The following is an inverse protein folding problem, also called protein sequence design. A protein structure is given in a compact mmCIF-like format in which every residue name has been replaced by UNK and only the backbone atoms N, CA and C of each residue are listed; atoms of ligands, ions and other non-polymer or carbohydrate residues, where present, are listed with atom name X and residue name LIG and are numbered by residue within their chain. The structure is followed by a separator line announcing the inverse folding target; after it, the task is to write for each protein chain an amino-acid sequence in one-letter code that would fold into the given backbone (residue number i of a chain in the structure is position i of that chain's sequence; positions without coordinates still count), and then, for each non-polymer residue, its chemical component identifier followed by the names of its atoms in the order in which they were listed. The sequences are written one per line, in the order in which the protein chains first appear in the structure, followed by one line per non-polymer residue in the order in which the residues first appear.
data_IF_585039566966
#
_entry.id   IF_585039566966
#
_cell.length_a   1.000
_cell.length_b   1.000
_cell.length_c   1.000
_cell.angle_alpha   90.00
_cell.angle_beta   90.00
_cell.angle_gamma   90.00
#
_symmetry.space_group_name_H-M   'P 1'
#
loop_
_entity.id
_entity.type
_entity.pdbx_description
1 polymer ?
#
# COMPACT_ATOMS: atom_id res chain seq x y z
N UNK A 1 19.37 -64.40 54.84
CA UNK A 1 18.45 -63.78 53.90
C UNK A 1 18.64 -62.15 53.94
N UNK A 2 19.58 -61.85 52.75
CA UNK A 2 20.28 -60.86 52.63
C UNK A 2 19.38 -60.07 52.22
N UNK A 3 18.77 -58.64 52.19
CA UNK A 3 17.94 -57.53 51.74
C UNK A 3 18.65 -56.41 50.32
N UNK A 4 18.42 -56.81 49.50
CA UNK A 4 19.17 -55.63 48.96
C UNK A 4 18.07 -54.74 48.50
N UNK A 5 18.58 -53.26 48.97
CA UNK A 5 17.60 -51.96 48.49
C UNK A 5 18.18 -51.95 47.14
N UNK A 6 17.06 -51.66 46.36
CA UNK A 6 17.42 -50.39 45.27
C UNK A 6 16.95 -49.35 45.35
N UNK A 7 17.88 -48.31 45.25
CA UNK A 7 17.90 -47.05 45.03
C UNK A 7 17.87 -47.05 43.70
N UNK A 8 16.45 -46.14 43.21
CA UNK A 8 16.04 -45.74 42.00
C UNK A 8 16.56 -44.48 41.94
N UNK A 9 17.39 -43.96 41.12
CA UNK A 9 17.91 -42.72 41.19
C UNK A 9 16.64 -41.79 40.00
N UNK A 10 15.63 -41.11 40.33
CA UNK A 10 15.04 -40.30 39.48
C UNK A 10 15.42 -39.19 38.46
N UNK A 11 16.60 -39.06 37.45
CA UNK A 11 17.23 -38.46 36.84
C UNK A 11 16.05 -37.11 36.38
N UNK A 12 15.81 -36.15 37.22
CA UNK A 12 14.84 -34.91 36.40
C UNK A 12 15.36 -33.88 35.00
N UNK A 13 15.51 -34.07 34.15
CA UNK A 13 14.96 -33.60 32.76
C UNK A 13 15.02 -31.94 32.92
N UNK A 14 15.91 -30.81 33.58
CA UNK A 14 15.05 -29.96 33.14
C UNK A 14 15.22 -29.55 32.10
N UNK A 15 14.62 -29.47 31.24
CA UNK A 15 13.68 -28.61 29.98
C UNK A 15 13.63 -27.30 29.80
N UNK A 16 14.96 -26.17 29.92
CA UNK A 16 15.29 -25.40 29.73
C UNK A 16 14.66 -24.73 28.21
N UNK A 17 13.27 -24.62 28.36
CA UNK A 17 12.74 -23.92 27.42
C UNK A 17 13.49 -22.44 26.83
N UNK A 18 14.06 -22.46 25.78
CA UNK A 18 14.43 -21.07 25.31
C UNK A 18 13.22 -20.57 24.90
N UNK A 19 12.50 -19.26 25.41
CA UNK A 19 12.35 -18.21 25.13
C UNK A 19 12.84 -17.27 24.24
N UNK A 20 13.09 -17.70 22.93
CA UNK A 20 13.34 -16.53 21.87
C UNK A 20 12.85 -15.17 22.54
N UNK A 21 13.45 -14.30 22.80
CA UNK A 21 12.44 -13.17 22.97
C UNK A 21 11.90 -12.47 21.73
N UNK A 22 10.50 -12.60 21.27
CA UNK A 22 9.84 -11.56 20.09
C UNK A 22 10.53 -10.66 20.21
N UNK A 23 11.51 -10.30 19.37
CA UNK A 23 11.78 -9.15 19.03
C UNK A 23 10.63 -8.07 18.35
N UNK A 24 10.88 -6.70 19.26
CA UNK A 24 9.76 -5.86 19.34
C UNK A 24 9.83 -5.22 17.72
N UNK A 25 9.07 -5.06 16.80
CA UNK A 25 8.76 -3.47 15.58
C UNK A 25 9.12 -2.72 15.95
N UNK A 26 10.30 -2.40 15.14
CA UNK A 26 10.11 -0.68 14.65
C UNK A 26 9.57 0.17 14.10
N UNK A 27 8.56 0.99 14.89
CA UNK A 27 8.22 1.87 14.02
C UNK A 27 8.82 2.72 13.20
N UNK A 28 8.71 3.19 12.02
CA UNK A 28 9.29 4.54 11.32
C UNK A 28 7.80 5.23 10.58
N UNK A 29 8.06 6.74 10.74
CA UNK A 29 7.01 7.95 10.58
C UNK A 29 7.13 7.97 9.19
N UNK A 30 6.59 8.04 7.75
CA UNK A 30 7.16 8.49 6.62
C UNK A 30 6.75 9.86 6.27
N UNK A 31 8.60 10.20 5.73
CA UNK A 31 8.28 11.50 5.26
C UNK A 31 7.40 11.91 3.81
N UNK A 32 6.68 12.47 4.49
CA UNK A 32 5.69 13.04 3.64
C UNK A 32 6.33 14.06 2.24
N UNK A 33 6.96 14.66 2.37
CA UNK A 33 7.93 15.52 1.56
C UNK A 33 8.98 14.67 0.70
N UNK A 34 9.77 13.62 1.13
CA UNK A 34 10.39 12.79 0.48
C UNK A 34 10.07 11.75 0.44
N UNK A 35 8.66 11.36 0.15
CA UNK A 35 8.18 10.38 -0.60
C UNK A 35 6.95 10.76 -1.43
N UNK A 36 6.38 10.05 -2.76
CA UNK A 36 6.24 10.55 -4.23
C UNK A 36 5.09 9.24 -4.32
N UNK A 37 4.21 9.63 -4.91
CA UNK A 37 2.77 8.91 -5.59
C UNK A 37 2.54 9.30 -6.60
N UNK A 38 2.66 8.74 -7.80
CA UNK A 38 2.69 9.05 -9.04
C UNK A 38 1.18 8.26 -9.53
N UNK A 39 0.57 8.62 -10.39
CA UNK A 39 -1.36 7.69 -10.88
C UNK A 39 -0.61 8.47 -12.36
N UNK A 40 -1.05 7.46 -13.09
CA UNK A 40 -1.59 7.40 -14.65
C UNK A 40 -2.26 6.36 -14.95
N UNK A 41 -3.30 7.27 -15.76
CA UNK A 41 -4.85 6.25 -16.13
C UNK A 41 -5.01 6.59 -17.43
N UNK A 42 -5.79 5.68 -17.88
CA UNK A 42 -5.60 4.86 -19.61
C UNK A 42 -6.74 5.15 -19.85
N UNK A 43 -6.74 5.81 -21.33
CA UNK A 43 -7.73 5.84 -22.26
C UNK A 43 -7.95 5.29 -23.33
N UNK A 44 -8.82 5.05 -24.54
CA UNK A 44 -8.85 4.60 -26.17
C UNK A 44 -7.26 5.40 -26.90
N UNK A 45 -7.43 6.44 -26.27
CA UNK A 45 -7.16 7.55 -27.49
C UNK A 45 -5.80 8.23 -26.65
N UNK A 46 -5.47 7.98 -25.32
CA UNK A 46 -3.68 8.19 -24.74
C UNK A 46 -4.12 7.70 -22.77
N UNK A 47 -3.02 8.97 -22.39
CA UNK A 47 -3.06 8.34 -21.26
C UNK A 47 -3.28 9.49 -20.52
N UNK A 48 -3.59 9.74 -19.02
CA UNK A 48 -3.14 11.10 -18.20
C UNK A 48 -2.37 10.85 -16.84
N UNK A 49 -1.63 11.24 -16.34
CA UNK A 49 -0.65 11.23 -15.19
C UNK A 49 -0.64 12.27 -14.37
N UNK A 50 0.02 12.41 -13.20
CA UNK A 50 0.08 13.34 -12.21
C UNK A 50 0.59 12.77 -10.57
N UNK A 51 0.35 13.31 -9.53
CA UNK A 51 1.39 12.92 -8.65
C UNK A 51 -0.13 13.06 -7.58
N UNK A 52 0.10 12.71 -6.70
CA UNK A 52 -0.75 12.73 -5.16
C UNK A 52 0.23 12.72 -4.04
N UNK A 53 -0.25 13.97 -2.95
CA UNK A 53 0.69 13.83 -1.69
C UNK A 53 0.22 12.45 -0.60
N UNK A 54 1.00 12.31 0.01
CA UNK A 54 1.03 11.32 1.53
C UNK A 54 0.38 12.66 2.48
N UNK A 55 -0.02 12.36 3.41
CA UNK A 55 -1.22 12.88 4.78
C UNK A 55 -0.05 12.84 5.36
N UNK A 56 -0.04 11.38 6.05
CA UNK A 56 0.65 10.33 7.09
C UNK A 56 0.90 9.39 6.14
N UNK A 57 1.99 8.37 7.31
CA UNK A 57 2.12 6.65 7.18
C UNK A 57 2.93 6.44 7.88
N UNK A 58 2.95 4.94 8.01
CA UNK A 58 3.73 4.06 9.09
C UNK A 58 4.55 3.05 8.63
N UNK A 59 5.17 2.72 9.08
CA UNK A 59 5.83 1.44 8.55
C UNK A 59 6.41 0.50 9.63
N UNK A 60 6.23 -0.37 10.31
CA UNK A 60 6.75 -1.51 11.48
C UNK A 60 8.21 -2.13 10.49
N UNK A 61 9.06 -2.08 10.53
CA UNK A 61 10.36 -3.34 10.14
C UNK A 61 10.75 -4.23 11.86
N UNK A 62 10.65 -5.76 11.54
CA UNK A 62 10.97 -6.51 12.15
C UNK A 62 12.92 -6.74 11.88
N UNK A 63 13.99 -6.06 12.04
CA UNK A 63 15.28 -6.42 11.58
C UNK A 63 15.10 -5.78 10.32
N UNK A 64 15.14 -6.88 9.24
CA UNK A 64 14.43 -6.52 7.38
C UNK A 64 13.18 -7.04 6.70
N UNK A 65 12.52 -7.65 7.80
CA UNK A 65 11.09 -7.88 7.70
C UNK A 65 10.31 -6.97 7.89
N UNK A 66 9.42 -6.48 6.52
CA UNK A 66 8.20 -5.59 6.83
C UNK A 66 7.11 -6.40 7.44
N UNK A 67 6.73 -5.46 8.51
CA UNK A 67 5.64 -6.30 9.36
C UNK A 67 4.16 -5.87 9.50
N UNK A 68 4.72 -4.06 9.30
CA UNK A 68 2.89 -3.62 8.77
C UNK A 68 3.58 -2.32 8.42
N UNK A 69 2.29 -2.06 7.44
CA UNK A 69 2.15 -0.72 6.61
C UNK A 69 1.41 0.18 6.70
N UNK A 70 0.84 1.66 6.79
CA UNK A 70 -0.39 2.29 7.04
C UNK A 70 -0.08 3.75 6.40
N UNK A 71 -0.77 3.91 5.53
CA UNK A 71 -0.25 5.07 4.35
C UNK A 71 -1.91 6.00 4.47
N UNK A 72 -2.34 7.41 4.45
CA UNK A 72 -3.26 8.01 4.12
C UNK A 72 -2.70 9.29 3.11
N UNK A 73 -3.69 9.20 1.95
CA UNK A 73 -3.50 10.65 0.84
C UNK A 73 -4.30 11.22 1.08
N UNK A 74 -3.72 12.55 1.05
CA UNK A 74 -4.48 13.65 0.81
C UNK A 74 -4.99 13.96 -0.89
N UNK A 75 -6.17 13.44 -1.33
CA UNK A 75 -7.00 13.52 -2.23
C UNK A 75 -6.76 15.56 -3.02
N UNK A 76 -6.93 16.03 -1.80
CA UNK A 76 -7.00 17.46 -2.73
C UNK A 76 -5.99 17.45 -2.81
N UNK A 77 -4.35 17.60 -2.78
CA UNK A 77 -3.23 17.58 -3.56
C UNK A 77 -2.97 16.87 -5.20
N UNK A 78 -4.26 15.97 -5.79
CA UNK A 78 -4.16 15.26 -7.03
C UNK A 78 -3.55 16.80 -7.81
N UNK A 79 -2.81 16.57 -8.81
CA UNK A 79 -2.32 17.24 -9.62
C UNK A 79 -2.47 16.21 -10.97
N UNK A 80 -2.72 17.40 -12.31
CA UNK A 80 -2.57 16.75 -13.52
C UNK A 80 -1.50 17.30 -14.19
N UNK A 81 -0.22 16.68 -14.39
CA UNK A 81 1.19 17.34 -15.02
C UNK A 81 1.07 16.62 -16.82
N UNK A 82 0.37 16.14 -17.39
CA UNK A 82 0.89 15.55 -18.95
C UNK A 82 0.15 17.17 -19.88
N UNK A 83 -0.64 17.26 -19.38
CA UNK A 83 -1.28 19.08 -20.01
C UNK A 83 -1.71 20.17 -19.00
N UNK A 84 -1.67 21.24 -20.10
CA UNK A 84 -1.47 22.57 -19.45
C UNK A 84 -2.71 23.65 -19.33
N UNK A 85 -2.96 24.44 -18.54
CA UNK A 85 -3.66 25.47 -18.67
C UNK A 85 -5.09 24.70 -18.19
N UNK A 86 -6.16 25.35 -19.23
CA UNK A 86 -7.84 25.23 -18.45
C UNK A 86 -7.88 23.84 -19.18
N UNK A 87 -7.42 23.29 -19.47
CA UNK A 87 -7.28 21.59 -19.92
C UNK A 87 -7.27 20.84 -18.81
N UNK A 88 -5.88 20.86 -18.05
CA UNK A 88 -5.43 20.44 -16.95
C UNK A 88 -6.35 21.12 -15.97
N UNK A 89 -7.34 21.75 -16.00
CA UNK A 89 -8.12 21.78 -14.73
C UNK A 89 -9.51 21.74 -14.82
N UNK A 90 -9.80 21.41 -16.44
CA UNK A 90 -11.06 20.73 -16.45
C UNK A 90 -10.84 19.04 -16.00
N UNK A 91 -9.64 18.73 -16.52
CA UNK A 91 -9.64 17.44 -16.62
C UNK A 91 -9.70 16.93 -14.64
N UNK A 92 -8.82 18.14 -14.11
CA UNK A 92 -8.92 17.89 -12.97
C UNK A 92 -10.31 17.87 -11.96
N UNK A 93 -11.09 18.84 -12.11
CA UNK A 93 -12.15 19.30 -12.49
C UNK A 93 -13.03 18.10 -12.14
N UNK A 94 -13.07 17.22 -13.16
CA UNK A 94 -13.56 16.39 -13.20
C UNK A 94 -13.04 14.96 -12.39
N UNK A 95 -11.85 14.88 -11.95
CA UNK A 95 -11.61 13.90 -11.33
C UNK A 95 -12.04 14.47 -9.58
N UNK A 96 -12.08 15.16 -9.66
CA UNK A 96 -12.53 16.10 -8.55
C UNK A 96 -14.02 15.39 -7.97
N UNK A 97 -14.96 15.68 -9.05
CA UNK A 97 -16.51 14.98 -9.71
C UNK A 97 -16.71 14.06 -8.84
N UNK A 98 -18.13 13.97 -8.61
CA UNK A 98 -19.29 12.79 -7.82
C UNK A 98 -18.55 11.34 -8.90
N UNK A 99 -18.53 12.13 -10.37
CA UNK A 99 -18.35 10.54 -11.37
C UNK A 99 -17.03 10.11 -11.21
N UNK A 100 -16.01 10.68 -10.55
CA UNK A 100 -14.63 10.10 -10.15
C UNK A 100 -14.62 10.16 -8.31
N UNK A 101 -13.44 11.11 -8.08
CA UNK A 101 -13.21 10.31 -6.54
C UNK A 101 -14.08 11.24 -5.59
N UNK A 102 -14.75 11.94 -5.58
CA UNK A 102 -15.86 12.87 -4.98
C UNK A 102 -15.17 13.15 -3.99
N UNK A 103 -14.14 14.27 -4.17
CA UNK A 103 -12.61 14.84 -3.00
C UNK A 103 -13.76 15.46 -2.26
N UNK A 104 -14.90 16.07 -2.12
CA UNK A 104 -15.65 17.52 -1.10
C UNK A 104 -15.61 16.63 -0.46
N UNK A 105 -16.02 15.11 -0.81
CA UNK A 105 -16.92 13.97 0.12
C UNK A 105 -15.79 13.58 1.12
N UNK A 106 -14.69 13.03 0.01
CA UNK A 106 -14.02 11.85 0.55
C UNK A 106 -12.32 12.60 0.22
N UNK A 107 -12.20 13.51 1.08
CA UNK A 107 -10.83 13.93 0.86
C UNK A 107 -9.62 13.43 1.04
N UNK A 108 -9.63 12.45 1.72
CA UNK A 108 -8.65 10.89 2.10
C UNK A 108 -8.95 9.63 1.25
N UNK A 109 -7.88 9.38 0.71
CA UNK A 109 -7.57 7.63 0.67
C UNK A 109 -6.83 7.47 1.44
N UNK A 110 -6.51 5.55 1.46
CA UNK A 110 -6.16 5.14 2.93
C UNK A 110 -5.55 3.90 2.47
N UNK A 111 -4.54 3.28 3.12
CA UNK A 111 -3.84 1.55 2.83
C UNK A 111 -3.67 1.15 4.20
N UNK A 112 -4.38 -0.19 5.00
CA UNK A 112 -3.68 -0.79 6.01
C UNK A 112 -3.42 -2.02 5.76
N UNK A 113 -2.16 -2.73 5.65
CA UNK A 113 -1.62 -3.98 5.61
C UNK A 113 -2.24 -4.57 6.68
N UNK A 114 -2.83 -5.97 5.50
CA UNK A 114 -3.75 -7.30 6.41
C UNK A 114 -2.33 -8.73 6.72
N UNK A 115 -1.61 -8.48 5.63
CA UNK A 115 -0.76 -9.43 5.64
C UNK A 115 0.19 -9.23 4.75
N UNK A 116 1.68 -9.68 4.97
CA UNK A 116 2.82 -9.25 4.46
C UNK A 116 3.63 -10.67 4.44
N UNK A 117 4.19 -10.86 2.89
CA UNK A 117 4.76 -12.27 3.38
C UNK A 117 6.40 -11.81 1.87
N UNK A 118 7.56 -12.38 2.54
CA UNK A 118 8.54 -12.00 1.32
C UNK A 118 7.97 -12.54 0.27
N UNK A 119 8.44 -12.42 -0.89
CA UNK A 119 8.02 -12.94 -2.27
C UNK A 119 9.38 -13.68 -3.34
N UNK A 120 10.15 -13.96 -1.93
CA UNK A 120 11.69 -14.40 -3.06
C UNK A 120 12.97 -13.63 -3.66
N UNK A 121 12.17 -12.16 -3.89
CA UNK A 121 12.85 -11.52 -4.19
C UNK A 121 13.99 -10.80 -3.37
N UNK A 122 15.08 -10.58 -3.31
CA UNK A 122 15.85 -9.27 -2.37
C UNK A 122 15.16 -8.37 -1.98
N UNK A 123 14.88 -8.26 -0.52
CA UNK A 123 14.22 -7.04 -0.23
C UNK A 123 12.70 -6.74 -0.60
N UNK A 124 11.85 -7.78 -1.30
CA UNK A 124 10.61 -8.37 -1.98
C UNK A 124 9.87 -8.91 -1.00
N UNK A 125 8.40 -8.19 -1.03
CA UNK A 125 7.35 -8.55 -0.07
C UNK A 125 6.07 -8.76 -0.94
N UNK A 126 5.56 -9.37 -0.76
CA UNK A 126 4.03 -9.51 -1.48
C UNK A 126 2.93 -8.51 -0.29
N UNK A 127 2.49 -8.14 -0.53
CA UNK A 127 1.61 -6.64 0.76
C UNK A 127 0.35 -6.84 0.11
N UNK A 128 -0.48 -7.50 1.13
CA UNK A 128 -1.98 -7.73 0.87
C UNK A 128 -2.77 -6.30 1.76
N UNK A 129 -3.64 -6.05 1.55
CA UNK A 129 -3.99 -4.78 2.69
C UNK A 129 -5.69 -4.21 2.51
N UNK A 130 -5.83 -3.61 2.80
CA UNK A 130 -7.12 -2.87 2.58
C UNK A 130 -7.36 -1.40 2.06
N UNK A 131 -7.41 -1.44 0.75
CA UNK A 131 -7.48 0.01 0.20
C UNK A 131 -8.83 0.88 0.46
N UNK A 132 -9.06 2.21 0.54
CA UNK A 132 -10.41 2.77 0.95
C UNK A 132 -10.02 3.76 -0.14
N UNK A 133 -10.88 3.91 -1.08
CA UNK A 133 -11.10 4.82 -1.97
C UNK A 133 -12.81 5.48 -2.10
N UNK A 134 -12.70 6.95 -1.79
CA UNK A 134 -14.18 7.06 -2.15
C UNK A 134 -15.05 6.67 -1.20
N UNK A 135 -14.39 6.30 0.11
CA UNK A 135 -15.28 5.45 1.35
C UNK A 135 -15.61 4.13 0.88
N UNK A 136 -15.19 3.58 0.12
CA UNK A 136 -15.45 2.30 -0.11
C UNK A 136 -13.76 1.71 0.08
N UNK A 137 -14.04 0.19 0.89
CA UNK A 137 -12.73 -0.26 1.05
C UNK A 137 -13.06 -1.87 0.49
N UNK A 138 -11.60 -1.92 -0.14
CA UNK A 138 -11.54 -3.83 -0.97
C UNK A 138 -10.34 -3.66 -0.53
N UNK A 139 -10.13 -5.58 -0.36
CA UNK A 139 -8.70 -5.78 -0.33
C UNK A 139 -7.74 -5.50 -1.96
N UNK A 140 -6.48 -5.46 -1.71
CA UNK A 140 -5.72 -5.27 -2.76
C UNK A 140 -4.29 -5.97 -2.43
N UNK A 141 -3.66 -6.91 -3.41
CA UNK A 141 -2.59 -7.16 -2.88
C UNK A 141 -1.63 -6.42 -4.01
N UNK A 142 -0.67 -6.24 -3.83
CA UNK A 142 0.37 -5.99 -4.57
C UNK A 142 2.25 -6.19 -4.52
N UNK A 143 3.04 -6.23 -4.79
CA UNK A 143 4.73 -6.51 -4.77
C UNK A 143 5.09 -4.99 -4.31
N UNK A 144 5.98 -5.03 -3.19
CA UNK A 144 6.51 -4.05 -3.02
C UNK A 144 7.78 -4.42 -2.65
N UNK A 145 9.09 -3.35 -2.58
CA UNK A 145 10.77 -3.49 -2.60
C UNK A 145 10.96 -2.69 -1.34
N UNK A 146 11.47 -3.66 -0.05
CA UNK A 146 11.54 -2.87 0.78
C UNK A 146 12.96 -2.83 1.44
N UNK A 147 13.97 -1.66 1.96
CA UNK A 147 15.12 -1.89 2.14
C UNK A 147 15.29 -0.76 3.48
N UNK A 148 16.48 -1.07 4.63
CA UNK A 148 17.15 0.22 5.60
C UNK A 148 18.70 0.56 5.08
N UNK A 149 18.41 1.44 4.82
CA UNK A 149 19.32 2.24 4.44
C UNK A 149 19.74 3.25 5.13
N UNK A 150 21.23 3.30 5.53
CA UNK A 150 21.15 4.96 6.97
C UNK A 150 20.39 5.11 7.71
N UNK A 151 19.65 3.47 8.50
CA UNK A 151 18.63 3.91 9.68
C UNK A 151 17.17 4.75 8.93
N UNK A 152 17.14 4.70 8.03
CA UNK A 152 15.78 4.73 6.96
C UNK A 152 15.39 3.47 6.64
N UNK A 153 14.16 3.61 6.13
CA UNK A 153 13.55 3.07 5.26
C UNK A 153 12.89 3.52 4.24
N UNK A 154 13.31 2.40 3.02
CA UNK A 154 13.28 3.22 1.51
C UNK A 154 12.27 2.26 0.50
N UNK A 155 11.06 2.39 0.57
CA UNK A 155 10.03 1.66 -0.60
C UNK A 155 9.72 1.62 -1.82
N UNK A 156 9.81 1.05 -2.37
CA UNK A 156 9.16 1.01 -3.74
C UNK A 156 8.35 0.02 -4.41
N UNK A 157 6.92 0.33 -4.89
CA UNK A 157 5.87 -0.42 -5.47
C UNK A 157 5.23 0.29 -6.58
N UNK A 158 4.86 -0.57 -7.47
CA UNK A 158 3.82 -0.04 -9.23
C UNK A 158 2.86 -1.32 -8.37
N UNK A 159 1.73 -0.65 -8.20
CA UNK A 159 -0.01 -0.74 -8.01
C UNK A 159 -0.58 -0.36 -9.03
N UNK A 160 -1.81 -1.69 -9.06
CA UNK A 160 -2.22 -1.40 -10.37
C UNK A 160 -3.90 -1.64 -9.61
N UNK A 161 -4.81 -0.55 -9.80
CA UNK A 161 -5.87 -0.32 -9.03
C UNK A 161 -7.13 -0.51 -10.15
N UNK A 162 -8.18 -1.50 -9.82
CA UNK A 162 -9.52 -1.09 -10.38
C UNK A 162 -10.63 -0.19 -9.92
N UNK A 163 -10.63 1.16 -10.47
CA UNK A 163 -11.52 1.97 -10.27
C UNK A 163 -12.61 1.63 -10.28
N UNK A 164 -13.53 0.71 -10.93
CA UNK A 164 -14.62 0.28 -10.61
C UNK A 164 -15.03 -0.35 -9.44
N UNK A 165 -13.91 -0.73 -8.93
CA UNK A 165 -14.36 -1.47 -7.27
C UNK A 165 -14.49 -0.47 -5.98
N UNK A 166 -14.32 0.83 -6.78
CA UNK A 166 -14.60 1.85 -5.75
C UNK A 166 -15.88 2.91 -5.88
N UNK A 167 -16.50 2.45 -7.21
CA UNK A 167 -18.06 2.82 -7.61
C UNK A 167 -17.40 4.00 -8.70
N UNK A 168 -16.45 4.21 -9.55
CA UNK A 168 -15.82 4.55 -10.31
C UNK A 168 -16.12 4.46 -11.92
N UNK A 169 -17.17 4.54 -12.05
CA UNK A 169 -17.91 3.75 -13.38
C UNK A 169 -17.74 4.59 -14.37
N UNK A 170 -17.51 5.94 -14.88
CA UNK A 170 -17.53 7.19 -15.63
C UNK A 170 -16.60 6.20 -17.21
N UNK A 171 -17.43 6.42 -18.25
CA UNK A 171 -16.28 5.41 -19.45
C UNK A 171 -16.05 4.32 -19.21
N UNK A 172 -16.28 3.51 -18.53
CA UNK A 172 -15.76 2.04 -18.19
C UNK A 172 -17.24 1.26 -19.00
N UNK A 173 -16.27 0.79 -19.85
CA UNK A 173 -16.78 -0.13 -21.18
C UNK A 173 -17.36 -1.05 -20.04
N UNK A 174 -17.27 -1.69 -18.92
CA UNK A 174 -17.91 -2.84 -18.12
C UNK A 174 -19.20 -2.17 -17.84
N UNK A 175 -20.12 -1.23 -17.63
CA UNK A 175 -21.24 -0.20 -16.87
C UNK A 175 -21.97 0.37 -19.12
N UNK A 176 -21.34 0.77 -19.30
CA UNK A 176 -21.58 2.12 -21.05
C UNK A 176 -20.97 1.17 -22.13
N UNK A 177 -22.41 1.01 -23.23
CA UNK A 177 -22.00 0.47 -24.43
C UNK A 177 -21.39 1.78 -25.11
N UNK A 178 -21.18 1.75 -26.67
CA UNK A 178 -21.02 2.42 -27.16
C UNK A 178 -20.12 3.36 -27.16
N UNK A 179 -19.16 3.16 -26.03
CA UNK A 179 -18.44 4.46 -25.54
C UNK A 179 -16.90 4.87 -26.89
N UNK A 180 -16.80 3.83 -27.54
CA UNK A 180 -15.59 4.44 -28.74
C UNK A 180 -14.38 4.98 -28.19
N UNK A 181 -14.23 6.03 -28.88
CA UNK A 181 -12.47 6.88 -28.26
C UNK A 181 -13.09 7.76 -26.88
N UNK A 182 -13.91 7.27 -26.70
CA UNK A 182 -14.20 8.17 -24.96
C UNK A 182 -14.04 6.54 -23.62
N UNK A 183 -13.68 5.48 -24.46
CA UNK A 183 -13.68 4.47 -22.97
C UNK A 183 -12.37 4.75 -22.81
N UNK A 184 -12.69 4.56 -20.87
CA UNK A 184 -11.60 4.82 -20.21
C UNK A 184 -11.18 3.79 -19.44
N UNK A 185 -10.36 3.41 -19.82
CA UNK A 185 -9.74 1.25 -18.71
C UNK A 185 -10.56 1.94 -17.04
N UNK A 186 -10.60 0.82 -16.83
CA UNK A 186 -10.77 0.46 -15.54
C UNK A 186 -9.38 0.58 -14.66
N UNK A 187 -8.39 0.22 -15.10
CA UNK A 187 -7.78 0.38 -14.64
C UNK A 187 -6.50 1.54 -14.52
N UNK A 188 -5.71 1.78 -13.42
CA UNK A 188 -4.97 2.80 -13.38
C UNK A 188 -3.76 2.18 -12.34
N UNK A 189 -2.47 2.88 -12.62
CA UNK A 189 -1.45 2.45 -12.36
C UNK A 189 -1.09 3.56 -11.15
N UNK A 190 -0.52 3.42 -9.69
CA UNK A 190 0.42 4.16 -8.92
C UNK A 190 1.61 3.35 -8.74
N UNK A 191 2.82 4.45 -9.24
CA UNK A 191 4.22 3.92 -8.80
C UNK A 191 4.34 5.15 -7.36
N UNK A 192 4.88 4.09 -6.45
CA UNK A 192 4.96 4.65 -5.13
C UNK A 192 6.81 4.31 -4.63
N UNK A 193 6.99 5.86 -3.87
CA UNK A 193 8.40 5.92 -3.93
C UNK A 193 8.14 6.73 -1.94
N UNK A 194 8.65 5.81 -1.43
CA UNK A 194 8.56 6.07 0.13
C UNK A 194 9.94 6.40 0.70
N UNK A 195 9.78 6.93 1.60
CA UNK A 195 11.34 7.19 2.70
C UNK A 195 10.53 7.47 4.10
N UNK A 196 10.99 6.30 5.11
CA UNK A 196 10.26 6.82 6.68
C UNK A 196 11.55 6.69 7.29
N UNK A 197 11.27 7.33 8.15
CA UNK A 197 12.41 7.38 9.47
C UNK A 197 11.80 7.13 10.91
N UNK A 198 12.75 6.54 11.65
CA UNK A 198 12.68 6.79 13.63
C UNK A 198 11.87 7.87 13.79
#
# INVERSE_FOLDING_TARGET
MKHLTFVMAFAAVLSLAFTNPVEKAAAYKVDVTGSTVKWTAYKVTGKHFGKISLKNGSIEMSKTKLSKASFEVDMTTLTVEDISGEWADKLKGHLFSDDFFSIEKHKTASFVSTKIVPNGKPGGFSVTGNLTIKGITKPITFDAVVKVEGGKVVGTSAIKVDRTNYDIKYGSGKFFQGLGDKAIYDEFDLEVSLMASK
#
